data_IF_584855536683
#
_entry.id   IF_584855536683
#
_cell.length_a   1.000
_cell.length_b   1.000
_cell.length_c   1.000
_cell.angle_alpha   90.00
_cell.angle_beta   90.00
_cell.angle_gamma   90.00
#
_symmetry.space_group_name_H-M   'P 1'
#
loop_
_entity.id
_entity.type
_entity.pdbx_description
1 polymer ?
#
# COMPACT_ATOMS: atom_id res chain seq x y z
N UNK A 1 28.62 -0.79 39.22
CA UNK A 1 28.56 -2.27 38.80
C UNK A 1 27.15 -2.18 37.25
N UNK A 2 27.65 -3.26 36.50
CA UNK A 2 27.03 -2.60 35.42
C UNK A 2 25.69 -3.74 35.25
N UNK A 3 24.89 -3.50 34.17
CA UNK A 3 24.00 -4.21 33.36
C UNK A 3 22.70 -5.50 33.38
N UNK A 4 22.10 -5.18 33.52
CA UNK A 4 20.76 -5.69 33.37
C UNK A 4 19.63 -5.22 32.67
N UNK A 5 19.74 -4.08 31.65
CA UNK A 5 18.61 -3.65 31.07
C UNK A 5 18.95 -3.53 29.38
N UNK A 6 19.03 -4.81 28.85
CA UNK A 6 19.22 -4.77 27.54
C UNK A 6 18.64 -6.14 26.75
N UNK A 7 17.80 -6.61 27.06
CA UNK A 7 16.99 -8.04 26.80
C UNK A 7 15.54 -8.32 26.19
N UNK A 8 15.00 -7.24 26.65
CA UNK A 8 13.28 -7.18 26.38
C UNK A 8 13.13 -6.21 25.35
N UNK A 9 13.70 -5.64 24.34
CA UNK A 9 13.41 -4.71 23.00
C UNK A 9 13.72 -5.71 21.90
N UNK A 10 13.60 -6.64 22.00
CA UNK A 10 14.42 -7.55 20.67
C UNK A 10 13.11 -8.35 19.71
N UNK A 11 12.27 -8.54 20.89
CA UNK A 11 11.20 -9.70 20.46
C UNK A 11 9.64 -9.22 20.50
N UNK A 12 9.32 -7.40 20.71
CA UNK A 12 8.45 -6.74 20.05
C UNK A 12 8.70 -5.81 19.27
N UNK A 13 9.75 -6.24 18.21
CA UNK A 13 10.48 -5.67 17.21
C UNK A 13 10.48 -5.99 16.08
N UNK A 14 10.10 -7.49 16.07
CA UNK A 14 9.94 -8.46 14.99
C UNK A 14 8.65 -8.71 14.31
N UNK A 15 7.23 -8.32 15.04
CA UNK A 15 6.24 -7.81 14.81
C UNK A 15 6.16 -6.78 14.20
N UNK A 16 6.98 -5.97 13.34
CA UNK A 16 6.79 -4.61 12.63
C UNK A 16 7.18 -4.82 11.32
N UNK A 17 8.10 -5.96 11.16
CA UNK A 17 8.70 -6.04 9.91
C UNK A 17 8.66 -7.01 8.93
N UNK A 18 8.08 -6.27 7.84
CA UNK A 18 7.27 -6.81 6.83
C UNK A 18 8.39 -7.35 5.64
N UNK A 19 8.32 -8.61 5.31
CA UNK A 19 9.38 -9.21 3.85
C UNK A 19 8.90 -8.31 2.81
N UNK A 20 9.66 -8.39 1.56
CA UNK A 20 9.62 -8.06 0.23
C UNK A 20 7.96 -8.64 -0.41
N UNK A 21 7.52 -9.76 0.11
CA UNK A 21 6.55 -10.27 -0.58
C UNK A 21 5.11 -10.07 0.29
N UNK A 22 5.44 -9.15 1.27
CA UNK A 22 4.27 -8.67 2.30
C UNK A 22 3.97 -7.43 1.71
N UNK A 23 5.19 -7.26 1.52
CA UNK A 23 5.14 -5.12 0.95
C UNK A 23 4.43 -5.39 -0.05
N UNK A 24 4.29 -6.07 -0.98
CA UNK A 24 4.11 -6.20 -2.43
C UNK A 24 2.36 -6.97 -2.20
N UNK A 25 1.77 -6.99 -1.53
CA UNK A 25 0.41 -7.23 -1.22
C UNK A 25 0.02 -6.10 -0.52
N UNK A 26 0.41 -5.35 0.13
CA UNK A 26 -0.07 -3.82 0.42
C UNK A 26 0.51 -2.83 -0.62
N UNK A 27 1.26 -2.58 -1.58
CA UNK A 27 1.70 -2.01 -2.47
C UNK A 27 1.46 -2.64 -3.16
N UNK A 28 0.59 -2.56 -4.93
CA UNK A 28 0.34 -3.62 -5.68
C UNK A 28 1.75 -3.01 -7.07
N UNK A 29 2.97 -3.17 -6.81
CA UNK A 29 3.77 -2.80 -7.51
C UNK A 29 4.88 -3.70 -6.76
N UNK A 30 5.70 -3.98 -8.94
CA UNK A 30 6.93 -4.94 -8.94
C UNK A 30 7.82 -4.64 -7.63
N UNK A 31 8.64 -5.96 -7.93
CA UNK A 31 9.99 -5.55 -7.05
C UNK A 31 11.02 -4.59 -7.70
N UNK A 32 11.18 -4.76 -8.44
CA UNK A 32 11.77 -3.57 -9.87
C UNK A 32 11.93 -2.18 -9.02
N UNK A 33 10.10 -2.26 -8.87
CA UNK A 33 9.51 -0.51 -8.78
C UNK A 33 10.01 0.06 -6.66
N UNK A 34 10.14 -1.46 -6.34
CA UNK A 34 9.94 -0.61 -4.79
C UNK A 34 11.69 -0.67 -4.77
N UNK A 35 12.50 -1.22 -5.00
CA UNK A 35 14.00 -0.92 -5.26
C UNK A 35 13.85 0.56 -5.81
N UNK A 36 13.51 0.94 -6.79
CA UNK A 36 13.35 2.28 -7.83
C UNK A 36 13.13 3.34 -6.37
N UNK A 37 11.86 2.64 -5.43
CA UNK A 37 11.65 3.84 -4.19
C UNK A 37 12.79 4.07 -3.62
N UNK A 38 13.69 2.95 -2.94
CA UNK A 38 14.68 2.93 -2.36
C UNK A 38 15.85 3.86 -3.15
N UNK A 39 16.00 4.12 -4.42
CA UNK A 39 16.88 4.92 -5.21
C UNK A 39 16.57 6.41 -5.13
N UNK A 40 15.26 6.45 -5.62
CA UNK A 40 14.58 7.91 -5.75
C UNK A 40 13.94 8.55 -5.01
N UNK A 41 12.97 7.93 -4.11
CA UNK A 41 12.35 8.66 -3.05
C UNK A 41 13.22 8.45 -1.76
N UNK A 42 13.60 9.85 -1.33
CA UNK A 42 14.70 9.80 0.01
C UNK A 42 13.11 9.91 1.13
N UNK A 43 12.54 10.02 1.23
CA UNK A 43 11.25 9.20 1.52
C UNK A 43 10.80 7.88 2.10
N UNK A 44 11.18 7.20 1.00
CA UNK A 44 10.87 5.80 1.13
C UNK A 44 11.90 4.87 2.52
N UNK A 45 10.71 4.15 3.33
CA UNK A 45 11.43 3.17 4.53
C UNK A 45 13.09 2.49 3.58
N UNK A 46 14.08 2.79 4.46
CA UNK A 46 15.12 2.05 4.06
C UNK A 46 14.84 0.68 4.46
N UNK A 47 15.49 -0.73 3.49
CA UNK A 47 15.30 -2.29 3.92
C UNK A 47 16.05 -2.49 5.09
N UNK A 48 16.11 -3.11 5.56
CA UNK A 48 16.90 -3.82 6.83
C UNK A 48 17.13 -5.43 6.51
N UNK A 49 18.04 -5.14 6.00
CA UNK A 49 19.16 -6.84 5.69
C UNK A 49 18.98 -7.62 6.93
N UNK A 50 18.15 -8.76 6.94
CA UNK A 50 18.38 -9.69 7.94
C UNK A 50 18.61 -10.97 7.08
N UNK A 51 20.25 -11.78 7.42
CA UNK A 51 20.69 -12.39 6.90
C UNK A 51 20.67 -12.53 4.68
N UNK A 52 19.85 -12.87 3.91
CA UNK A 52 20.06 -12.45 2.33
C UNK A 52 18.63 -11.58 2.15
N UNK A 53 17.70 -11.16 2.88
CA UNK A 53 16.46 -10.49 2.54
C UNK A 53 16.81 -9.56 3.37
N UNK A 54 15.81 -8.73 2.86
CA UNK A 54 14.95 -7.38 2.89
C UNK A 54 13.78 -7.30 3.10
N UNK A 55 14.00 -6.62 4.81
CA UNK A 55 12.68 -6.30 5.41
C UNK A 55 12.46 -4.53 5.57
N UNK A 56 11.00 -4.50 5.56
CA UNK A 56 10.60 -3.00 5.60
C UNK A 56 9.81 -2.77 6.99
N UNK A 57 10.20 -1.83 7.95
CA UNK A 57 9.69 -1.22 8.84
C UNK A 57 7.85 -1.12 8.28
N UNK A 58 7.10 -2.14 8.83
CA UNK A 58 5.26 -1.63 8.35
C UNK A 58 4.88 -0.16 8.66
N UNK A 59 4.98 0.23 10.24
CA UNK A 59 4.52 1.77 10.58
C UNK A 59 5.16 2.76 9.63
N UNK A 60 6.75 2.49 8.98
CA UNK A 60 7.54 3.98 8.29
C UNK A 60 6.51 3.74 7.10
N UNK A 61 6.07 2.42 6.49
CA UNK A 61 5.38 2.11 5.00
C UNK A 61 4.52 2.88 4.88
N UNK A 62 3.38 2.44 6.07
CA UNK A 62 2.12 2.91 6.26
C UNK A 62 2.19 4.77 6.43
N UNK A 63 3.36 5.64 6.95
CA UNK A 63 3.63 7.07 7.27
C UNK A 63 4.32 7.59 5.78
N UNK A 64 5.16 6.44 5.30
CA UNK A 64 5.39 6.79 3.28
C UNK A 64 4.17 6.97 2.69
N UNK A 65 3.22 6.01 2.87
CA UNK A 65 1.84 6.44 2.06
C UNK A 65 0.95 6.96 2.37
N UNK A 66 0.90 7.79 3.33
CA UNK A 66 0.06 8.75 4.24
C UNK A 66 0.81 10.11 3.66
N UNK A 67 1.96 10.00 3.34
CA UNK A 67 2.78 11.25 2.35
C UNK A 67 2.20 11.36 1.21
N UNK A 68 1.86 10.23 0.45
CA UNK A 68 1.40 10.16 -0.81
C UNK A 68 0.09 10.26 -1.39
N UNK A 69 -0.52 10.11 -0.18
CA UNK A 69 -1.58 10.19 0.11
C UNK A 69 -2.51 11.70 -0.01
N UNK A 70 -4.24 11.81 -1.72
CA UNK A 70 -4.30 13.24 -1.83
C UNK A 70 -4.89 13.08 -0.32
N UNK A 71 -5.11 12.45 0.85
CA UNK A 71 -5.92 12.96 1.94
C UNK A 71 -5.44 12.16 2.80
N UNK A 72 -4.07 13.05 3.55
CA UNK A 72 -2.75 12.38 4.11
C UNK A 72 -3.54 11.84 5.96
N UNK A 73 -4.84 12.23 6.24
CA UNK A 73 -5.64 11.10 7.29
C UNK A 73 -6.08 10.19 7.17
N UNK A 74 -6.56 9.51 5.90
CA UNK A 74 -7.02 8.54 5.63
C UNK A 74 -6.48 7.17 5.66
N UNK A 75 -5.17 7.22 5.45
CA UNK A 75 -4.34 5.66 5.60
C UNK A 75 -4.51 4.73 6.99
N UNK A 76 -4.70 3.75 6.96
CA UNK A 76 -4.54 2.84 8.06
C UNK A 76 -3.29 1.52 8.16
N UNK A 77 -2.98 1.09 9.36
CA UNK A 77 -1.95 -0.20 9.23
C UNK A 77 -2.17 -0.95 8.80
N UNK A 78 -3.75 -1.57 8.24
CA UNK A 78 -4.10 -2.31 7.81
C UNK A 78 -4.64 -2.02 6.17
N UNK A 79 -4.43 -0.96 5.79
CA UNK A 79 -5.23 -0.56 4.46
C UNK A 79 -4.20 -1.94 3.49
N UNK A 80 -4.81 -1.84 2.19
CA UNK A 80 -4.10 -2.30 1.14
C UNK A 80 -4.53 -1.64 -0.03
N UNK A 81 -3.51 -1.36 -1.24
CA UNK A 81 -3.62 -0.25 -1.63
C UNK A 81 -3.76 -0.87 -3.16
N UNK A 82 -4.80 -0.85 -4.05
CA UNK A 82 -5.42 -1.47 -5.31
C UNK A 82 -4.89 -0.72 -6.42
N UNK A 83 -4.84 -1.21 -7.57
CA UNK A 83 -4.60 -0.81 -9.11
C UNK A 83 -6.04 -0.55 -9.42
N UNK A 84 -6.27 0.44 -10.37
CA UNK A 84 -7.47 -0.23 -11.11
C UNK A 84 -8.30 -1.05 -11.66
N UNK A 85 -7.25 -1.51 -12.24
CA UNK A 85 -7.83 -3.24 -12.53
C UNK A 85 -7.78 -4.31 -11.72
N UNK A 86 -7.39 -4.38 -10.07
CA UNK A 86 -7.48 -5.04 -9.25
C UNK A 86 -9.45 -4.37 -8.63
N UNK A 87 -9.49 -2.83 -8.62
CA UNK A 87 -10.62 -2.68 -8.21
C UNK A 87 -11.67 -2.78 -8.81
N UNK A 88 -11.86 -2.77 -10.42
CA UNK A 88 -12.54 -3.73 -11.10
C UNK A 88 -12.88 -5.41 -11.15
N UNK A 89 -11.90 -6.03 -10.63
CA UNK A 89 -11.75 -7.04 -10.21
C UNK A 89 -12.42 -7.41 -9.06
N UNK A 90 -12.17 -6.70 -7.67
CA UNK A 90 -13.01 -6.66 -6.88
C UNK A 90 -14.24 -6.15 -6.99
N UNK A 91 -14.93 -5.50 -7.84
CA UNK A 91 -15.91 -5.32 -8.03
C UNK A 91 -17.34 -5.77 -8.78
N UNK A 92 -16.59 -6.84 -9.71
CA UNK A 92 -16.83 -7.37 -11.04
C UNK A 92 -17.10 -6.08 -12.12
N UNK A 93 -16.47 -5.51 -12.30
CA UNK A 93 -16.46 -4.05 -13.08
C UNK A 93 -15.49 -3.64 -14.03
N UNK A 94 -15.71 -3.38 -14.89
CA UNK A 94 -14.81 -3.03 -15.86
C UNK A 94 -13.65 -2.16 -15.77
N UNK A 95 -12.59 -1.60 -16.19
CA UNK A 95 -11.38 -0.67 -15.56
C UNK A 95 -12.53 0.75 -16.30
N UNK A 96 -13.35 1.09 -17.48
CA UNK A 96 -13.86 2.36 -17.68
C UNK A 96 -15.07 2.63 -16.91
N UNK A 97 -15.41 1.51 -16.11
CA UNK A 97 -16.12 2.00 -14.87
C UNK A 97 -15.66 2.80 -13.84
N UNK A 98 -14.64 1.84 -13.66
CA UNK A 98 -13.77 2.25 -12.31
C UNK A 98 -12.95 3.97 -12.33
N UNK A 99 -13.02 4.03 -13.65
CA UNK A 99 -12.42 5.87 -13.80
C UNK A 99 -13.67 6.28 -14.03
N UNK A 100 -14.50 6.08 -14.20
CA UNK A 100 -15.55 7.32 -14.41
C UNK A 100 -16.30 7.24 -12.76
N UNK A 101 -16.39 6.22 -12.22
CA UNK A 101 -17.37 6.26 -10.69
C UNK A 101 -16.37 6.27 -9.66
N UNK A 102 -15.22 5.98 -9.66
CA UNK A 102 -13.94 6.34 -8.48
C UNK A 102 -12.74 7.56 -8.83
N UNK A 103 -12.66 7.54 -10.05
CA UNK A 103 -11.28 8.27 -10.16
C UNK A 103 -11.95 10.02 -10.47
N UNK A 104 -13.35 9.96 -10.94
CA UNK A 104 -13.77 11.49 -11.41
C UNK A 104 -14.27 11.78 -10.29
N UNK A 105 -14.83 11.47 -9.75
CA UNK A 105 -15.93 11.65 -8.26
C UNK A 105 -15.12 12.38 -7.05
N UNK A 106 -14.11 12.54 -7.20
CA UNK A 106 -12.81 12.97 -6.07
C UNK A 106 -13.10 12.43 -4.42
N UNK A 107 -13.98 11.40 -4.52
CA UNK A 107 -15.02 10.22 -3.11
C UNK A 107 -13.72 9.78 -2.60
N UNK A 108 -12.57 9.22 -3.09
CA UNK A 108 -11.75 8.55 -3.09
C UNK A 108 -10.22 8.75 -2.78
N UNK A 109 -9.94 8.04 -1.75
CA UNK A 109 -7.88 8.83 -1.42
C UNK A 109 -7.22 8.26 -2.49
N UNK A 110 -6.57 9.08 -3.63
CA UNK A 110 -5.72 8.71 -4.24
C UNK A 110 -4.41 8.41 -3.81
N UNK A 111 -3.80 7.54 -3.75
CA UNK A 111 -2.40 7.22 -3.23
C UNK A 111 -0.84 6.96 -4.67
N UNK A 112 -0.54 8.09 -4.69
CA UNK A 112 0.39 8.23 -5.90
C UNK A 112 1.72 7.33 -5.26
N UNK A 113 2.05 6.20 -6.51
CA UNK A 113 3.05 5.38 -5.62
C UNK A 113 4.41 5.82 -7.30
N UNK A 114 4.26 6.77 -7.92
CA UNK A 114 5.30 7.21 -8.93
C UNK A 114 6.96 6.91 -8.20
N UNK A 115 7.97 6.76 -8.97
CA UNK A 115 9.22 6.57 -7.88
C UNK A 115 10.04 7.90 -7.82
N UNK A 116 9.58 8.67 -8.71
CA UNK A 116 10.35 10.26 -8.46
C UNK A 116 9.68 11.38 -9.49
N UNK A 117 10.06 12.63 -9.74
CA UNK A 117 9.38 13.89 -10.13
C UNK A 117 9.20 14.16 -11.73
N UNK A 118 9.21 12.50 -12.12
CA UNK A 118 9.18 12.54 -13.92
C UNK A 118 7.97 11.34 -14.18
N UNK A 119 6.80 12.05 -14.17
CA UNK A 119 5.88 11.06 -14.88
C UNK A 119 4.59 11.90 -15.83
N UNK A 120 4.39 11.66 -16.77
CA UNK A 120 3.11 12.12 -17.00
C UNK A 120 2.04 11.36 -16.14
N UNK A 121 0.82 11.78 -15.80
CA UNK A 121 -0.50 11.85 -15.37
C UNK A 121 0.17 10.92 -14.02
N UNK A 122 -0.25 10.84 -12.82
CA UNK A 122 0.02 9.49 -12.02
C UNK A 122 -1.35 8.63 -11.99
N UNK A 123 -0.73 7.15 -11.99
CA UNK A 123 -1.70 6.70 -12.14
C UNK A 123 -2.94 6.41 -10.82
N UNK A 124 -4.15 6.47 -10.80
CA UNK A 124 -4.61 6.44 -9.16
C UNK A 124 -4.32 4.92 -8.80
N UNK A 125 -3.89 4.95 -7.83
CA UNK A 125 -4.36 4.31 -7.24
C UNK A 125 -5.20 4.29 -5.88
N UNK A 126 -5.85 3.28 -5.30
CA UNK A 126 -6.83 3.58 -4.32
C UNK A 126 -6.78 2.69 -3.48
N UNK A 127 -7.72 2.88 -2.32
CA UNK A 127 -7.66 2.63 -0.67
C UNK A 127 -8.60 1.06 -0.32
N UNK A 128 -8.33 -0.01 -0.61
CA UNK A 128 -9.43 -1.29 -0.78
C UNK A 128 -10.79 -0.81 0.18
N UNK A 129 -10.58 -0.22 1.65
CA UNK A 129 -10.90 -1.01 2.51
C UNK A 129 -11.79 0.56 1.97
N UNK A 130 -12.03 1.91 1.07
CA UNK A 130 -12.38 2.82 0.51
C UNK A 130 -13.57 2.18 -0.49
N UNK A 131 -12.91 1.30 -0.80
CA UNK A 131 -14.05 0.96 -1.92
C UNK A 131 -14.75 0.04 -1.53
N UNK A 132 -14.48 -0.88 -0.80
CA UNK A 132 -15.27 -1.69 -0.50
C UNK A 132 -16.73 -1.12 0.45
N UNK A 133 -16.23 -0.03 1.06
CA UNK A 133 -17.36 0.64 1.87
C UNK A 133 -17.90 1.19 1.08
N UNK A 134 -17.73 2.00 0.46
CA UNK A 134 -18.45 2.66 -0.71
C UNK A 134 -19.23 1.85 -1.95
N UNK A 135 -18.42 0.35 -2.40
CA UNK A 135 -19.67 -0.21 -2.90
C UNK A 135 -20.20 -1.74 -2.09
N UNK A 136 -20.22 -1.82 -1.46
CA UNK A 136 -20.55 -3.27 -0.42
C UNK A 136 -21.15 -4.42 -1.58
N UNK A 137 -22.12 -3.77 -1.88
CA UNK A 137 -23.21 -4.79 -3.04
C UNK A 137 -22.79 -5.20 -4.12
N UNK A 138 -21.41 -4.53 -4.70
CA UNK A 138 -20.95 -4.60 -5.46
C UNK A 138 -20.12 -6.17 -5.54
N UNK A 139 -18.96 -5.34 -4.51
CA UNK A 139 -18.05 -6.41 -4.04
C UNK A 139 -18.55 -7.88 -3.44
N UNK A 140 -20.25 -8.24 -2.89
CA UNK A 140 -20.41 -9.49 -2.64
C UNK A 140 -21.02 -10.25 -3.87
N UNK A 141 -21.76 -9.40 -4.64
CA UNK A 141 -22.04 -10.12 -6.22
C UNK A 141 -20.55 -10.48 -6.72
N UNK A 142 -19.73 -10.39 -6.69
CA UNK A 142 -18.77 -10.27 -7.75
C UNK A 142 -18.01 -11.64 -6.75
N UNK A 143 -17.58 -11.51 -5.31
CA UNK A 143 -17.63 -12.97 -4.71
C UNK A 143 -18.24 -13.84 -4.59
N UNK A 144 -19.42 -13.96 -4.99
CA UNK A 144 -20.65 -14.75 -5.37
C UNK A 144 -20.31 -14.99 -6.57
N UNK A 145 -20.22 -15.15 -7.55
CA UNK A 145 -19.92 -15.32 -9.33
C UNK A 145 -18.66 -16.04 -9.13
N UNK A 146 -17.60 -16.14 -7.93
CA UNK A 146 -16.30 -16.42 -7.97
C UNK A 146 -16.07 -17.93 -7.08
N UNK A 147 -16.88 -18.09 -6.56
CA UNK A 147 -17.23 -18.83 -5.61
C UNK A 147 -18.04 -20.34 -6.94
#
# INVERSE_FOLDING_TARGET
>A
MNNTVSALNKEDADMTKISVAELQVILPVSNHTIRRFSREDSKFPAPVIIGRANYFDRAMIYKWLSSRASAANTIQDSDVILTTDQAGILLGRSRAWVWKNITTNNQFTLVDLSPGAKSGKPKPYFIKREVLEAFPDLAAIAAQKAA
#
